data_IF_641029443457
#
_entry.id   IF_641029443457
#
_cell.length_a   1.000
_cell.length_b   1.000
_cell.length_c   1.000
_cell.angle_alpha   90.00
_cell.angle_beta   90.00
_cell.angle_gamma   90.00
#
_symmetry.space_group_name_H-M   'P 1'
#
loop_
_entity.id
_entity.type
_entity.pdbx_description
1 polymer ?
#
# COMPACT_ATOMS: atom_id res chain seq x y z
N UNK A 1 54.97 0.21 -76.87
CA UNK A 1 55.60 0.43 -75.62
C UNK A 1 54.21 0.19 -74.35
N UNK A 2 53.90 -0.16 -73.61
CA UNK A 2 52.79 -0.18 -72.92
C UNK A 2 53.12 1.15 -71.49
N UNK A 3 52.06 1.74 -70.95
CA UNK A 3 51.77 1.82 -69.44
C UNK A 3 50.94 2.44 -69.43
N UNK A 4 49.80 1.45 -68.59
CA UNK A 4 49.03 1.46 -68.06
C UNK A 4 48.70 2.84 -67.08
N UNK A 5 47.87 3.47 -66.43
CA UNK A 5 47.82 4.15 -65.27
C UNK A 5 46.56 4.71 -64.64
N UNK A 6 45.77 3.99 -64.27
CA UNK A 6 44.28 4.39 -63.54
C UNK A 6 44.41 5.12 -62.74
N UNK A 7 42.75 5.58 -63.09
CA UNK A 7 41.78 6.77 -62.98
C UNK A 7 41.85 6.23 -61.17
N UNK A 8 42.04 7.65 -60.75
CA UNK A 8 41.51 7.42 -58.81
C UNK A 8 40.47 8.51 -58.46
N UNK A 9 39.65 8.22 -57.96
CA UNK A 9 38.75 8.57 -57.78
C UNK A 9 38.90 9.11 -56.15
N UNK A 10 38.60 10.94 -56.39
CA UNK A 10 38.85 11.22 -55.20
C UNK A 10 37.44 11.60 -54.59
N UNK A 11 36.72 10.85 -53.85
CA UNK A 11 35.27 11.70 -52.86
C UNK A 11 35.57 12.21 -52.08
N UNK A 12 34.81 13.55 -51.96
CA UNK A 12 34.92 14.17 -50.51
C UNK A 12 34.76 13.97 -49.19
N UNK A 13 34.98 13.95 -48.31
CA UNK A 13 34.72 13.63 -47.09
C UNK A 13 33.36 14.18 -46.46
N UNK A 14 32.89 13.01 -45.76
CA UNK A 14 31.16 13.22 -44.75
C UNK A 14 32.06 14.10 -43.73
N UNK A 15 30.93 15.07 -43.98
CA UNK A 15 30.10 15.74 -43.20
C UNK A 15 29.99 15.01 -41.65
N UNK A 16 30.86 14.93 -41.04
CA UNK A 16 30.08 14.70 -39.33
C UNK A 16 29.64 15.80 -38.94
N UNK A 17 28.17 15.63 -39.00
CA UNK A 17 27.16 16.64 -38.19
C UNK A 17 26.92 16.18 -36.88
N UNK A 18 28.12 16.68 -36.04
CA UNK A 18 27.87 16.36 -34.40
C UNK A 18 26.53 16.82 -34.47
N UNK A 19 24.92 15.47 -33.91
CA UNK A 19 23.97 16.12 -33.31
C UNK A 19 24.39 16.36 -31.79
N UNK A 20 24.28 17.17 -31.42
CA UNK A 20 24.12 17.31 -29.97
C UNK A 20 23.34 16.35 -29.41
N UNK A 21 24.28 16.05 -27.79
CA UNK A 21 23.51 15.17 -26.99
C UNK A 21 22.09 15.76 -26.56
N UNK A 22 21.07 14.66 -27.23
CA UNK A 22 19.70 15.15 -26.51
C UNK A 22 19.82 15.27 -24.93
N UNK A 23 19.81 16.25 -24.60
CA UNK A 23 19.47 16.62 -22.93
C UNK A 23 18.49 15.79 -22.26
N UNK A 24 18.90 14.23 -21.47
CA UNK A 24 18.03 13.48 -20.97
C UNK A 24 17.47 13.93 -19.53
N UNK A 25 16.74 15.24 -20.10
CA UNK A 25 15.65 16.11 -19.03
C UNK A 25 14.58 15.05 -18.37
N UNK A 26 14.12 13.81 -18.89
CA UNK A 26 13.07 13.00 -18.64
C UNK A 26 13.67 12.22 -17.26
N UNK A 27 15.12 12.21 -16.83
CA UNK A 27 15.17 11.62 -15.32
C UNK A 27 14.94 12.52 -14.49
N UNK A 28 15.23 13.57 -14.43
CA UNK A 28 14.87 14.56 -13.27
C UNK A 28 13.22 15.08 -12.90
N UNK A 29 12.27 14.30 -13.92
CA UNK A 29 11.02 15.00 -13.60
C UNK A 29 10.49 13.56 -13.41
N UNK A 30 11.37 12.46 -13.57
CA UNK A 30 10.98 10.46 -12.80
C UNK A 30 11.88 10.30 -11.60
N UNK A 31 12.77 11.19 -11.16
CA UNK A 31 13.09 11.66 -9.99
C UNK A 31 12.02 12.25 -9.22
N UNK A 32 11.98 13.57 -9.16
CA UNK A 32 10.83 14.64 -8.52
C UNK A 32 9.61 13.38 -8.19
N UNK A 33 8.94 12.76 -9.24
CA UNK A 33 7.81 12.33 -8.96
C UNK A 33 8.34 11.11 -8.28
N UNK A 34 9.28 10.22 -8.09
CA UNK A 34 9.77 9.33 -7.27
C UNK A 34 9.74 9.85 -5.63
N UNK A 35 10.28 11.54 -5.83
CA UNK A 35 10.22 11.85 -4.02
C UNK A 35 9.08 12.40 -3.69
N UNK A 36 7.97 12.51 -4.61
CA UNK A 36 6.61 13.16 -4.05
C UNK A 36 6.01 12.22 -3.92
N UNK A 37 5.99 10.93 -4.68
CA UNK A 37 4.80 9.71 -4.16
C UNK A 37 6.20 8.66 -3.07
N UNK A 38 6.97 8.91 -2.52
CA UNK A 38 7.66 8.49 -1.37
C UNK A 38 7.23 9.42 -0.33
N UNK A 39 6.91 10.84 -0.34
CA UNK A 39 6.48 11.83 0.81
C UNK A 39 4.80 10.90 1.09
N UNK A 40 4.59 10.92 0.01
CA UNK A 40 2.66 10.40 -0.08
C UNK A 40 2.30 9.24 0.99
N UNK A 41 3.51 8.46 0.76
CA UNK A 41 3.59 7.17 1.53
C UNK A 41 4.08 7.33 2.89
N UNK A 42 4.97 8.30 2.90
CA UNK A 42 5.60 8.37 4.56
C UNK A 42 3.85 9.10 5.31
N UNK A 43 3.42 10.43 4.66
CA UNK A 43 2.27 10.68 5.34
C UNK A 43 1.21 10.14 5.40
N UNK A 44 1.04 9.42 4.65
CA UNK A 44 -0.17 7.95 4.49
C UNK A 44 0.12 6.90 5.38
N UNK A 45 1.68 6.65 6.18
CA UNK A 45 1.91 5.86 7.00
C UNK A 45 1.69 6.37 8.22
N UNK A 46 2.14 7.45 8.49
CA UNK A 46 1.75 8.51 9.70
C UNK A 46 0.17 8.31 10.05
N UNK A 47 -0.18 8.59 9.33
CA UNK A 47 -1.82 9.03 9.22
C UNK A 47 -2.53 7.78 10.18
N UNK A 48 -1.87 6.48 8.84
CA UNK A 48 -2.40 4.99 9.77
C UNK A 48 -2.27 4.61 10.89
N UNK A 49 -0.87 4.90 11.03
CA UNK A 49 -0.49 4.66 12.99
C UNK A 49 -1.29 5.53 13.94
N UNK A 50 -1.68 7.11 12.90
CA UNK A 50 -2.27 7.67 14.13
C UNK A 50 -4.08 7.36 14.58
N UNK A 51 -4.11 6.68 13.19
CA UNK A 51 -5.79 6.43 13.17
C UNK A 51 -5.87 4.78 14.11
N UNK A 52 -4.82 4.43 13.79
CA UNK A 52 -4.59 2.91 14.32
C UNK A 52 -4.32 3.19 16.36
N UNK A 53 -3.58 4.18 16.56
CA UNK A 53 -3.84 3.99 18.34
C UNK A 53 -5.14 4.96 18.68
N UNK A 54 -5.88 5.47 17.56
CA UNK A 54 -7.39 6.29 18.25
C UNK A 54 -8.60 5.28 18.08
N UNK A 55 -8.22 4.29 16.86
CA UNK A 55 -9.02 2.95 16.80
C UNK A 55 -8.47 2.39 18.56
N UNK A 56 -7.33 2.00 18.63
CA UNK A 56 -7.44 1.26 20.09
C UNK A 56 -7.86 1.87 21.12
N UNK A 57 -7.42 3.07 21.39
CA UNK A 57 -7.77 4.19 22.00
C UNK A 57 -9.63 3.84 22.26
N UNK A 58 -10.41 3.71 21.53
CA UNK A 58 -11.94 3.81 21.56
C UNK A 58 -11.99 2.33 21.81
N UNK A 59 -11.37 2.02 21.14
CA UNK A 59 -11.87 0.65 21.63
C UNK A 59 -11.57 0.22 23.09
N UNK A 60 -10.39 0.33 23.53
CA UNK A 60 -10.02 0.27 24.96
C UNK A 60 -10.66 0.74 25.66
N UNK A 61 -11.54 2.01 25.66
CA UNK A 61 -12.61 2.70 26.24
C UNK A 61 -13.71 2.37 26.66
N UNK A 62 -14.60 1.47 25.31
CA UNK A 62 -15.98 0.63 24.93
C UNK A 62 -15.23 -0.89 25.83
N UNK A 63 -14.13 -1.16 25.78
CA UNK A 63 -14.15 -2.79 26.36
C UNK A 63 -14.08 -2.17 28.38
N UNK A 64 -13.97 -1.18 28.69
CA UNK A 64 -13.73 -0.97 30.05
C UNK A 64 -15.00 -0.79 30.05
N UNK A 65 -15.58 0.68 29.72
CA UNK A 65 -17.44 0.60 30.06
C UNK A 65 -18.06 -0.71 29.79
N UNK A 66 -17.94 -2.11 29.15
CA UNK A 66 -18.33 -3.04 28.89
C UNK A 66 -18.07 -3.89 29.95
N UNK A 67 -16.73 -4.07 30.13
CA UNK A 67 -16.60 -4.45 31.91
C UNK A 67 -17.61 -4.06 33.00
N UNK A 68 -17.05 -2.62 32.89
CA UNK A 68 -18.16 -1.77 34.08
C UNK A 68 -19.65 -2.61 34.31
N UNK A 69 -20.38 -2.47 33.18
CA UNK A 69 -21.55 -3.00 32.97
C UNK A 69 -21.87 -4.46 33.43
N UNK A 70 -21.06 -5.49 33.21
CA UNK A 70 -21.05 -6.75 33.14
C UNK A 70 -21.12 -6.90 34.89
N UNK A 71 -20.21 -6.37 35.52
CA UNK A 71 -20.09 -6.61 36.93
C UNK A 71 -21.39 -5.82 37.66
N UNK A 72 -22.13 -5.16 37.26
CA UNK A 72 -23.68 -4.62 37.58
C UNK A 72 -24.41 -4.92 36.90
N UNK A 73 -24.52 -6.43 35.96
CA UNK A 73 -25.58 -6.48 34.78
C UNK A 73 -26.64 -7.16 36.01
N UNK A 74 -26.80 -7.70 37.53
CA UNK A 74 -27.61 -8.31 38.09
C UNK A 74 -28.56 -7.29 38.61
N UNK A 75 -28.37 -5.63 38.19
CA UNK A 75 -29.27 -4.68 39.24
C UNK A 75 -30.02 -5.09 38.27
N UNK A 76 -30.39 -4.99 37.07
CA UNK A 76 -31.69 -5.51 35.91
C UNK A 76 -31.65 -3.76 35.85
N UNK A 77 -30.73 -2.67 35.50
CA UNK A 77 -30.87 -1.35 35.34
C UNK A 77 -31.43 -0.75 34.17
N UNK A 78 -32.09 -0.36 33.71
CA UNK A 78 -32.42 0.06 32.22
C UNK A 78 -31.39 0.94 31.49
N UNK A 79 -30.81 1.54 32.08
CA UNK A 79 -29.46 2.46 31.41
C UNK A 79 -28.82 1.42 31.31
N UNK A 80 -28.13 0.21 32.08
CA UNK A 80 -26.92 -0.35 31.72
C UNK A 80 -27.41 -1.49 30.30
N UNK A 81 -28.55 -1.90 30.40
CA UNK A 81 -29.37 -2.13 28.87
C UNK A 81 -28.95 -1.46 27.82
N UNK A 82 -29.47 -0.29 27.97
CA UNK A 82 -29.34 0.88 26.94
C UNK A 82 -27.69 1.14 26.65
N UNK A 83 -27.11 0.96 27.44
CA UNK A 83 -25.05 1.27 27.30
C UNK A 83 -24.85 -0.15 26.74
N UNK A 84 -25.38 -1.00 26.85
CA UNK A 84 -25.12 -2.59 26.07
C UNK A 84 -25.48 -2.25 24.72
N UNK A 85 -26.97 -2.42 24.60
CA UNK A 85 -27.50 -2.29 23.66
C UNK A 85 -26.54 -1.29 22.59
N UNK A 86 -26.08 0.17 22.84
CA UNK A 86 -25.25 0.82 21.92
C UNK A 86 -23.94 -0.06 21.64
N UNK A 87 -23.18 -0.61 22.54
CA UNK A 87 -21.82 -1.72 22.17
C UNK A 87 -22.03 -2.83 21.53
N UNK A 88 -23.04 -2.89 21.32
CA UNK A 88 -23.12 -4.24 20.51
C UNK A 88 -24.19 -3.63 19.15
N UNK A 89 -24.25 -2.95 18.99
CA UNK A 89 -25.04 -1.88 17.87
C UNK A 89 -23.91 -2.18 16.15
N UNK A 90 -24.58 -3.07 15.60
CA UNK A 90 -23.49 -2.84 14.31
C UNK A 90 -23.96 -2.30 13.36
N UNK A 91 -22.92 -1.30 12.63
CA UNK A 91 -23.22 -0.62 11.42
C UNK A 91 -22.92 -1.51 10.35
N UNK A 92 -23.68 -1.35 9.50
CA UNK A 92 -23.69 -1.58 7.65
C UNK A 92 -21.44 -1.63 7.31
N UNK A 93 -20.94 -2.61 7.59
CA UNK A 93 -19.68 -2.63 7.03
C UNK A 93 -18.69 -2.58 8.47
N UNK A 94 -18.85 -2.51 9.49
CA UNK A 94 -18.12 -2.71 10.99
C UNK A 94 -18.57 -4.20 11.38
N UNK A 95 -19.13 -5.04 11.12
CA UNK A 95 -19.93 -6.58 11.24
C UNK A 95 -18.65 -7.18 10.91
N UNK A 96 -17.66 -7.82 11.83
CA UNK A 96 -17.25 -9.18 11.59
C UNK A 96 -17.54 -9.82 10.29
N UNK A 97 -16.60 -10.19 9.23
CA UNK A 97 -17.35 -11.03 8.19
C UNK A 97 -18.06 -12.03 8.91
N UNK A 98 -19.36 -12.80 9.17
CA UNK A 98 -19.47 -14.00 9.55
C UNK A 98 -18.72 -14.97 9.37
N UNK A 99 -18.06 -15.70 9.98
CA UNK A 99 -17.21 -16.76 10.24
C UNK A 99 -17.45 -17.56 9.31
N UNK A 100 -17.27 -17.33 7.96
CA UNK A 100 -16.88 -18.51 7.16
C UNK A 100 -15.97 -19.57 7.61
N UNK A 101 -16.48 -20.44 7.82
CA UNK A 101 -16.00 -21.51 8.64
C UNK A 101 -14.66 -21.94 8.05
N UNK A 102 -13.81 -21.63 8.95
CA UNK A 102 -12.17 -22.16 8.37
C UNK A 102 -12.18 -23.79 8.15
N UNK A 103 -12.67 -23.58 7.03
CA UNK A 103 -12.40 -24.98 6.27
C UNK A 103 -11.08 -25.62 6.57
N UNK A 104 -10.57 -26.35 7.46
CA UNK A 104 -9.61 -26.72 8.03
C UNK A 104 -8.96 -27.69 6.61
N UNK A 105 -8.45 -26.91 5.61
CA UNK A 105 -7.60 -27.75 4.90
C UNK A 105 -6.42 -28.30 5.48
N UNK A 106 -6.60 -29.67 5.94
CA UNK A 106 -5.78 -30.63 6.48
C UNK A 106 -4.31 -30.38 5.10
N UNK A 107 -3.09 -30.04 5.31
CA UNK A 107 -2.05 -30.38 4.86
C UNK A 107 -1.72 -31.35 4.94
N UNK A 108 -2.38 -32.28 4.61
CA UNK A 108 -1.95 -34.00 4.84
C UNK A 108 -0.97 -33.56 3.76
N UNK A 109 0.18 -34.04 5.03
CA UNK A 109 1.44 -34.67 4.62
C UNK A 109 1.75 -35.54 3.59
N UNK A 110 2.04 -35.54 2.43
CA UNK A 110 2.55 -36.36 1.78
C UNK A 110 3.43 -35.98 1.36
N UNK A 111 4.14 -37.07 1.82
CA UNK A 111 5.91 -37.62 1.75
C UNK A 111 6.27 -38.05 0.88
N UNK A 112 7.42 -37.99 0.30
CA UNK A 112 7.88 -39.16 -0.06
C UNK A 112 7.89 -39.23 -1.81
N UNK A 113 8.76 -38.35 -2.45
CA UNK A 113 9.70 -39.41 -3.61
C UNK A 113 10.53 -38.41 -4.26
#
# INVERSE_FOLDING_TARGET
MQTSGRLSNVAPPCILRKNPPSARNGGHETDAQILELNQQLLDLKLTVDGLEKERDFYFSKLRDIELICQEHESENSPVISGIIGILYATEEGFAPPEDDEIEEHQQEDQDEY
#
